data_IF_244106328475
#
_entry.id   IF_244106328475
#
_cell.length_a   1.000
_cell.length_b   1.000
_cell.length_c   1.000
_cell.angle_alpha   90.00
_cell.angle_beta   90.00
_cell.angle_gamma   90.00
#
_symmetry.space_group_name_H-M   'P 1'
#
loop_
_entity.id
_entity.type
_entity.pdbx_description
1 polymer ?
#
# COMPACT_ATOMS: atom_id res chain seq x y z
N UNK A 1 -1.70 57.64 -0.36
CA UNK A 1 -1.62 56.18 0.21
C UNK A 1 -1.19 55.24 -0.55
N UNK A 2 0.08 54.84 -0.24
CA UNK A 2 0.61 53.65 -1.15
C UNK A 2 0.17 52.67 -0.61
N UNK A 3 -0.76 51.70 -1.80
CA UNK A 3 -1.46 50.16 -0.73
C UNK A 3 -0.18 49.31 -0.96
N UNK A 4 0.44 48.97 0.26
CA UNK A 4 1.63 48.15 0.29
C UNK A 4 0.37 46.63 0.07
N UNK A 5 0.78 46.09 -1.23
CA UNK A 5 0.40 44.56 -1.84
C UNK A 5 1.39 44.02 -0.81
N UNK A 6 0.97 43.53 0.47
CA UNK A 6 1.11 42.73 1.52
C UNK A 6 1.41 41.14 0.22
N UNK A 7 2.33 40.92 -0.61
CA UNK A 7 1.99 39.35 -0.89
C UNK A 7 2.01 38.41 -0.15
N UNK A 8 0.52 37.97 0.08
CA UNK A 8 0.77 36.76 1.02
C UNK A 8 1.33 35.58 0.34
N UNK A 9 2.64 35.46 1.06
CA UNK A 9 3.33 33.51 0.52
C UNK A 9 2.59 32.51 0.56
N UNK A 10 2.44 32.19 -0.54
CA UNK A 10 1.69 31.18 -0.66
C UNK A 10 2.88 29.89 -0.28
N UNK A 11 2.21 29.27 1.50
CA UNK A 11 2.37 28.19 1.76
C UNK A 11 2.43 27.11 0.35
N UNK A 12 3.48 26.15 0.36
CA UNK A 12 3.46 24.81 -0.46
C UNK A 12 3.69 24.11 0.55
N UNK A 13 2.99 23.35 0.85
CA UNK A 13 2.64 22.06 1.98
C UNK A 13 2.22 20.37 0.66
N UNK A 14 1.56 20.50 -0.40
CA UNK A 14 0.73 19.55 -0.60
C UNK A 14 1.92 18.82 -1.32
N UNK A 15 2.92 18.80 -2.09
CA UNK A 15 3.53 18.10 -2.58
C UNK A 15 4.42 17.31 -1.31
N UNK A 16 4.55 17.30 -0.51
CA UNK A 16 5.44 17.04 0.97
C UNK A 16 3.83 16.04 1.50
N UNK A 17 2.91 16.20 1.79
CA UNK A 17 1.72 15.71 2.18
C UNK A 17 1.20 14.67 1.00
N UNK A 18 1.35 14.68 -0.16
CA UNK A 18 0.82 13.67 -1.12
C UNK A 18 2.27 12.68 -1.28
N UNK A 19 3.05 13.05 -0.98
CA UNK A 19 4.49 11.95 -1.03
C UNK A 19 4.14 10.86 0.33
N UNK A 20 2.98 11.11 0.99
CA UNK A 20 3.16 10.34 1.95
C UNK A 20 1.86 9.64 2.03
N UNK A 21 1.27 9.99 0.55
CA UNK A 21 -0.46 9.33 0.76
C UNK A 21 -0.05 7.76 0.27
N UNK A 22 0.58 6.71 -0.56
CA UNK A 22 1.02 5.68 -0.93
C UNK A 22 1.40 5.15 0.57
N UNK A 23 2.19 5.79 1.50
CA UNK A 23 2.07 4.91 2.86
C UNK A 23 1.31 4.87 3.63
N UNK A 24 0.61 6.16 3.77
CA UNK A 24 -0.50 6.34 4.50
C UNK A 24 -1.71 5.21 4.17
N UNK A 25 -2.07 5.10 2.67
CA UNK A 25 -3.00 4.15 2.43
C UNK A 25 -2.83 2.84 2.49
N UNK A 26 -1.74 2.53 2.38
CA UNK A 26 -1.09 1.24 2.45
C UNK A 26 -1.49 0.78 4.14
N UNK A 27 -1.17 1.70 4.97
CA UNK A 27 -1.51 1.57 6.39
C UNK A 27 -2.74 1.43 6.68
N UNK A 28 -3.75 2.47 5.96
CA UNK A 28 -5.18 2.64 6.80
C UNK A 28 -5.81 1.04 6.12
N UNK A 29 -5.27 0.96 4.91
CA UNK A 29 -6.13 -0.77 4.28
C UNK A 29 -5.36 -1.81 5.24
N UNK A 30 -4.55 -2.12 5.57
CA UNK A 30 -3.41 -3.35 6.34
C UNK A 30 -2.98 -2.67 7.61
N UNK A 31 -3.85 -1.91 8.48
CA UNK A 31 -3.62 -1.58 9.56
C UNK A 31 -3.69 -2.89 10.79
N UNK A 32 -4.40 -4.44 10.25
CA UNK A 32 -4.28 -5.33 11.20
C UNK A 32 -2.97 -6.20 11.18
N UNK A 33 -2.28 -5.93 9.96
CA UNK A 33 -1.09 -6.35 9.67
C UNK A 33 -0.04 -5.51 9.56
N UNK A 34 0.15 -4.73 9.48
CA UNK A 34 0.98 -3.51 9.14
C UNK A 34 1.06 -2.65 10.60
N UNK A 35 2.75 -2.89 11.86
CA UNK A 35 2.71 -1.86 12.79
C UNK A 35 3.03 -0.60 12.63
N UNK A 36 2.55 0.23 13.42
CA UNK A 36 2.43 1.87 13.05
C UNK A 36 3.85 2.24 12.77
N UNK A 37 5.12 1.44 13.91
CA UNK A 37 6.30 1.54 13.70
C UNK A 37 6.95 1.77 12.32
N UNK A 38 6.82 0.54 11.61
CA UNK A 38 6.94 0.06 10.15
C UNK A 38 7.02 1.43 9.18
N UNK A 39 6.40 1.78 9.08
CA UNK A 39 5.79 2.68 8.23
C UNK A 39 6.09 4.02 8.02
N UNK A 40 6.86 4.70 9.39
CA UNK A 40 7.64 6.09 9.74
C UNK A 40 8.34 6.26 9.13
N UNK A 41 9.40 5.20 8.86
CA UNK A 41 10.56 5.69 8.15
C UNK A 41 10.33 5.96 6.70
N UNK A 42 9.45 5.05 6.07
CA UNK A 42 9.08 4.75 4.96
C UNK A 42 8.19 5.96 4.35
N UNK A 43 7.17 6.67 5.44
CA UNK A 43 6.81 7.83 5.38
C UNK A 43 8.13 9.48 5.37
N UNK A 44 8.87 9.16 6.31
CA UNK A 44 10.13 10.02 6.24
C UNK A 44 10.97 10.32 5.06
N UNK A 45 10.89 8.82 4.46
CA UNK A 45 12.02 8.87 3.41
C UNK A 45 11.36 9.17 1.97
N UNK A 46 10.09 9.22 2.51
CA UNK A 46 9.16 9.68 0.93
C UNK A 46 8.98 11.09 0.60
N UNK A 47 8.83 11.60 1.91
CA UNK A 47 9.14 12.86 2.16
C UNK A 47 10.26 13.76 2.15
N UNK A 48 11.29 13.39 2.65
CA UNK A 48 12.71 13.65 2.52
C UNK A 48 13.25 13.70 0.82
N UNK A 49 12.58 12.49 -0.35
CA UNK A 49 12.90 12.44 -1.46
C UNK A 49 12.19 13.71 -2.31
N UNK A 50 10.60 13.64 -1.94
CA UNK A 50 9.72 14.84 -2.85
C UNK A 50 10.81 15.92 -1.93
N UNK A 51 10.97 16.68 -0.84
CA UNK A 51 11.68 17.54 -0.21
C UNK A 51 13.25 18.05 -1.28
N UNK A 52 13.88 17.15 -1.69
CA UNK A 52 15.35 16.79 -2.12
C UNK A 52 14.64 17.38 -4.23
N UNK A 53 13.67 16.97 -4.44
CA UNK A 53 13.08 17.10 -6.13
C UNK A 53 12.62 18.49 -6.06
N UNK A 54 12.37 18.87 -4.86
CA UNK A 54 11.08 20.47 -4.83
C UNK A 54 12.27 21.16 -4.95
N UNK A 55 13.85 21.00 -3.82
CA UNK A 55 14.81 22.19 -4.16
C UNK A 55 15.77 22.06 -5.67
N UNK A 56 15.34 21.30 -6.57
CA UNK A 56 16.23 20.87 -7.37
C UNK A 56 15.03 21.50 -9.05
N UNK A 57 13.80 20.93 -8.63
CA UNK A 57 13.06 22.02 -9.73
C UNK A 57 12.50 23.59 -9.18
N UNK A 58 12.70 23.62 -8.11
CA UNK A 58 12.57 25.24 -7.70
C UNK A 58 13.78 26.18 -8.28
N UNK A 59 14.92 25.76 -8.93
CA UNK A 59 15.96 26.63 -9.13
C UNK A 59 15.82 26.71 -10.87
N UNK A 60 15.03 25.71 -11.52
CA UNK A 60 14.88 25.99 -13.10
C UNK A 60 13.09 26.48 -12.89
N UNK A 61 12.56 26.28 -11.98
CA UNK A 61 10.88 26.59 -12.50
C UNK A 61 11.01 27.06 -10.85
N UNK A 62 9.29 27.79 -10.90
CA UNK A 62 9.51 28.60 -9.68
C UNK A 62 8.75 27.77 -8.60
N UNK A 63 8.71 27.93 -6.96
CA UNK A 63 8.63 27.16 -6.19
C UNK A 63 7.32 26.17 -6.22
N UNK A 64 6.25 27.25 -6.71
CA UNK A 64 4.39 26.70 -6.81
C UNK A 64 4.59 25.52 -7.82
N UNK A 65 4.90 26.28 -8.77
CA UNK A 65 4.71 24.80 -10.01
C UNK A 65 5.85 23.79 -9.64
N UNK A 66 6.83 23.62 -9.04
CA UNK A 66 7.70 22.76 -8.96
C UNK A 66 6.93 21.88 -8.10
N UNK A 67 6.46 22.23 -6.82
CA UNK A 67 5.36 21.43 -5.85
C UNK A 67 3.75 21.00 -6.74
N UNK A 68 3.59 21.85 -8.02
CA UNK A 68 2.53 21.00 -8.51
C UNK A 68 2.79 20.34 -9.12
N UNK A 69 3.88 20.09 -10.20
CA UNK A 69 4.44 18.88 -10.67
C UNK A 69 4.30 17.61 -9.99
N UNK A 70 5.39 18.06 -8.69
CA UNK A 70 5.82 16.62 -7.70
C UNK A 70 4.85 15.85 -7.22
N UNK A 71 3.54 16.92 -7.26
CA UNK A 71 2.20 16.32 -6.23
C UNK A 71 1.59 15.55 -7.81
N UNK A 72 1.52 16.37 -9.06
CA UNK A 72 0.91 15.34 -9.87
C UNK A 72 1.07 14.13 -10.45
N UNK A 73 3.13 14.21 -10.28
CA UNK A 73 3.91 12.87 -11.13
C UNK A 73 3.33 11.69 -9.59
N UNK A 74 3.53 12.30 -8.56
CA UNK A 74 3.06 11.04 -7.47
C UNK A 74 1.96 10.86 -7.62
N UNK A 75 0.73 11.76 -7.58
CA UNK A 75 -0.69 11.42 -8.03
C UNK A 75 -0.62 10.02 -8.92
N UNK A 76 -0.11 10.22 -10.17
CA UNK A 76 -0.23 9.63 -11.15
C UNK A 76 0.52 8.49 -11.05
N UNK A 77 1.64 8.31 -10.30
CA UNK A 77 2.29 7.13 -10.13
C UNK A 77 1.86 5.83 -9.19
N UNK A 78 1.24 6.50 -8.09
CA UNK A 78 0.40 6.08 -6.95
C UNK A 78 -1.19 5.35 -7.50
N UNK A 79 -1.84 6.11 -8.78
CA UNK A 79 -2.95 5.39 -9.26
C UNK A 79 -2.87 4.31 -10.07
N UNK A 80 -1.53 4.40 -10.29
CA UNK A 80 -1.36 3.23 -12.10
C UNK A 80 -1.24 1.72 -11.59
N UNK A 81 -0.75 1.63 -10.31
CA UNK A 81 -0.86 0.39 -10.23
C UNK A 81 -2.64 -0.50 -9.74
N UNK A 82 -3.32 0.65 -8.88
CA UNK A 82 -4.88 0.36 -9.10
C UNK A 82 -5.40 0.27 -10.09
N UNK A 83 -5.46 1.19 -11.32
CA UNK A 83 -5.90 0.96 -12.65
C UNK A 83 -5.25 0.05 -13.15
N UNK A 84 -4.02 -0.34 -13.32
CA UNK A 84 -3.59 -2.12 -13.75
C UNK A 84 -4.21 -2.98 -13.57
N UNK A 85 -4.04 -3.19 -11.72
CA UNK A 85 -5.27 -4.65 -11.51
C UNK A 85 -6.23 -4.44 -11.70
N UNK A 86 -6.93 -3.42 -11.58
CA UNK A 86 -8.51 -3.57 -12.24
C UNK A 86 -9.19 -3.82 -13.88
N UNK A 87 -7.77 -3.14 -14.59
CA UNK A 87 -8.30 -3.89 -15.96
C UNK A 87 -7.28 -5.32 -16.56
N UNK A 88 -6.22 -5.59 -15.34
CA UNK A 88 -5.93 -6.99 -15.77
C UNK A 88 -6.83 -8.15 -15.23
N UNK A 89 -7.82 -8.21 -14.17
CA UNK A 89 -8.75 -8.72 -13.89
C UNK A 89 -10.07 -8.62 -14.52
N UNK A 90 -10.53 -8.44 -15.07
CA UNK A 90 -11.80 -7.77 -16.09
C UNK A 90 -11.64 -9.04 -17.42
N UNK A 91 -12.97 -9.67 -17.56
CA UNK A 91 -13.04 -10.61 -18.57
C UNK A 91 -12.43 -10.20 -20.12
N UNK A 92 -12.66 -9.41 -20.44
CA UNK A 92 -12.30 -8.55 -21.65
C UNK A 92 -11.29 -8.51 -21.81
N UNK A 93 -10.98 -9.05 -22.86
CA UNK A 93 -9.65 -8.92 -23.86
C UNK A 93 -9.23 -7.72 -23.90
N UNK A 94 -10.18 -6.70 -24.37
CA UNK A 94 -9.82 -5.64 -24.97
C UNK A 94 -8.98 -4.77 -23.85
N UNK A 95 -10.06 -4.83 -22.42
CA UNK A 95 -10.12 -4.25 -21.16
C UNK A 95 -8.25 -4.75 -20.64
N UNK A 96 -8.31 -6.24 -20.60
CA UNK A 96 -6.97 -6.44 -19.96
C UNK A 96 -5.57 -5.70 -21.24
N UNK A 97 -5.84 -6.06 -22.58
CA UNK A 97 -4.99 -5.44 -23.25
C UNK A 97 -4.70 -3.68 -22.95
N UNK A 98 -5.82 -2.75 -22.53
CA UNK A 98 -5.80 -1.48 -21.99
C UNK A 98 -4.84 -1.58 -20.79
N UNK A 99 -4.80 -2.56 -19.73
CA UNK A 99 -4.10 -2.57 -18.58
C UNK A 99 -2.31 -3.53 -18.93
N UNK A 100 -2.05 -3.79 -20.21
CA UNK A 100 -0.82 -4.02 -20.88
C UNK A 100 0.13 -2.93 -19.85
N UNK A 101 1.34 -3.42 -20.03
CA UNK A 101 2.99 -2.22 -19.11
C UNK A 101 2.64 -1.13 -19.98
N UNK A 102 3.01 -2.15 -21.91
CA UNK A 102 2.70 -1.11 -22.63
C UNK A 102 1.90 0.16 -22.97
N UNK A 103 1.05 -0.38 -23.13
CA UNK A 103 -0.60 0.41 -23.81
C UNK A 103 -0.95 1.33 -22.17
N UNK A 104 -1.04 0.82 -21.08
CA UNK A 104 -1.42 1.63 -19.74
C UNK A 104 -0.08 2.64 -19.43
N UNK A 105 1.23 2.09 -19.76
CA UNK A 105 2.51 3.43 -19.06
C UNK A 105 2.83 4.14 -20.07
N UNK A 106 2.55 4.15 -21.83
CA UNK A 106 2.11 4.88 -22.47
C UNK A 106 1.00 5.95 -21.97
N UNK A 107 0.21 5.74 -21.61
CA UNK A 107 -1.29 6.47 -21.29
C UNK A 107 -0.52 7.10 -20.19
N UNK A 108 -0.24 6.42 -19.25
CA UNK A 108 0.34 7.10 -18.08
C UNK A 108 1.46 8.43 -18.27
N UNK A 109 2.50 8.34 -18.67
CA UNK A 109 3.52 8.85 -19.66
C UNK A 109 2.94 10.19 -20.60
N UNK A 110 1.80 10.11 -21.24
CA UNK A 110 1.15 10.89 -21.90
C UNK A 110 0.17 11.95 -21.30
N UNK A 111 -0.12 11.61 -20.09
CA UNK A 111 -0.83 12.43 -19.30
C UNK A 111 0.06 13.18 -18.49
N UNK A 112 1.21 12.15 -17.86
CA UNK A 112 2.39 13.04 -16.58
C UNK A 112 2.87 14.12 -17.88
N UNK A 113 3.64 14.17 -19.37
CA UNK A 113 3.87 15.37 -20.23
C UNK A 113 2.85 16.09 -20.22
N UNK A 114 1.76 15.79 -20.72
CA UNK A 114 0.14 17.17 -20.84
C UNK A 114 0.54 17.86 -18.97
N UNK A 115 0.34 17.10 -18.14
CA UNK A 115 0.00 17.69 -16.79
C UNK A 115 1.69 18.93 -16.67
N UNK A 116 2.88 18.22 -16.94
CA UNK A 116 4.02 18.60 -16.93
C UNK A 116 3.95 20.34 -17.61
N UNK A 117 3.48 20.16 -19.49
CA UNK A 117 3.28 21.21 -19.72
C UNK A 117 2.24 22.01 -19.42
N UNK A 118 0.69 21.78 -18.84
CA UNK A 118 0.26 22.06 -18.05
C UNK A 118 0.32 23.31 -16.88
N UNK A 119 1.39 22.63 -16.39
CA UNK A 119 1.28 23.30 -14.69
C UNK A 119 2.69 24.18 -15.07
N UNK A 120 3.70 24.25 -16.39
CA UNK A 120 4.75 24.89 -16.40
C UNK A 120 4.04 26.36 -17.39
N UNK A 121 3.09 26.15 -18.09
CA UNK A 121 2.02 26.87 -18.51
C UNK A 121 1.40 27.70 -17.79
N UNK A 122 0.64 27.71 -16.75
CA UNK A 122 -0.50 27.96 -16.37
C UNK A 122 0.03 29.87 -15.51
N UNK A 123 -1.01 30.39 -15.67
CA UNK A 123 -1.09 31.70 -15.13
C UNK A 123 -1.39 31.55 -13.45
N UNK A 124 -2.41 30.79 -13.02
CA UNK A 124 -3.01 30.22 -11.66
C UNK A 124 -2.37 29.31 -10.85
N UNK A 125 -0.93 29.54 -11.34
CA UNK A 125 -0.96 28.50 -10.48
C UNK A 125 -0.46 28.67 -8.55
N UNK A 126 -0.83 30.17 -7.92
CA UNK A 126 -1.27 30.33 -6.68
C UNK A 126 -2.22 29.57 -5.76
N UNK A 127 -3.24 29.64 -7.49
CA UNK A 127 -4.91 29.42 -7.05
C UNK A 127 -5.05 27.53 -6.91
N UNK A 128 -3.91 26.99 -7.59
CA UNK A 128 -3.84 26.09 -8.10
C UNK A 128 -2.91 25.03 -6.54
N UNK A 129 -1.93 26.16 -6.53
CA UNK A 129 -1.40 25.41 -5.30
C UNK A 129 -2.37 25.52 -3.87
N UNK A 130 -3.18 26.25 -3.93
CA UNK A 130 -4.18 26.55 -2.42
C UNK A 130 -5.47 25.45 -2.71
N UNK A 131 -5.51 25.19 -3.98
CA UNK A 131 -6.58 24.14 -3.92
C UNK A 131 -5.76 22.59 -3.82
N UNK A 132 -4.54 22.58 -3.91
CA UNK A 132 -4.21 21.26 -4.18
C UNK A 132 -3.65 21.18 -2.79
N UNK A 133 -3.46 22.13 -1.76
CA UNK A 133 -2.81 22.55 -0.15
C UNK A 133 -4.05 21.35 0.63
N UNK A 134 -5.59 22.10 0.04
CA UNK A 134 -6.75 21.79 0.64
C UNK A 134 -6.80 20.23 0.54
N UNK A 135 -6.80 19.77 -0.57
CA UNK A 135 -6.87 18.28 -1.12
C UNK A 135 -6.06 17.43 -0.37
N UNK A 136 -4.58 17.73 -0.44
CA UNK A 136 -4.15 16.70 0.40
C UNK A 136 -3.53 17.00 1.95
N UNK A 137 -4.28 18.45 2.48
CA UNK A 137 -4.57 18.28 4.42
C UNK A 137 -6.09 17.36 4.25
N UNK A 138 -6.71 17.46 3.55
CA UNK A 138 -7.85 16.49 3.66
C UNK A 138 -8.34 15.14 3.49
N UNK A 139 -7.31 14.91 2.04
CA UNK A 139 -6.75 13.47 2.34
C UNK A 139 -6.23 12.40 3.17
N UNK A 140 -4.85 13.31 3.85
CA UNK A 140 -4.29 13.17 5.14
C UNK A 140 -4.97 12.91 6.61
N UNK A 141 -5.77 13.94 6.18
CA UNK A 141 -6.62 14.13 7.84
C UNK A 141 -7.84 12.81 8.01
N UNK A 142 -8.12 12.28 6.71
CA UNK A 142 -8.83 11.79 6.52
C UNK A 142 -8.50 10.11 6.87
N UNK A 143 -7.17 9.78 5.95
CA UNK A 143 -6.35 8.69 6.65
C UNK A 143 -5.99 8.69 7.96
N UNK A 144 -5.62 10.01 8.34
CA UNK A 144 -5.26 9.73 9.69
C UNK A 144 -5.96 9.09 10.80
N UNK A 145 -7.15 9.99 10.43
CA UNK A 145 -8.50 9.62 11.61
C UNK A 145 -8.84 8.22 11.86
N UNK A 146 -8.79 7.26 9.89
CA UNK A 146 -9.42 5.90 9.55
C UNK A 146 -8.28 5.15 10.80
N UNK A 147 -7.05 5.63 10.55
CA UNK A 147 -5.49 4.95 11.48
C UNK A 147 -6.01 5.04 12.95
N UNK A 148 -5.98 5.98 13.15
CA UNK A 148 -6.75 6.38 14.64
C UNK A 148 -7.39 5.63 15.06
N UNK A 149 -9.00 5.53 14.58
CA UNK A 149 -10.12 5.29 15.19
C UNK A 149 -9.85 3.61 14.82
N UNK A 150 -9.00 2.94 13.82
CA UNK A 150 -8.78 1.31 13.82
C UNK A 150 -7.78 0.96 15.16
N UNK A 151 -6.60 1.90 15.51
CA UNK A 151 -5.92 1.55 17.22
C UNK A 151 -6.82 2.01 18.24
N UNK A 152 -7.47 2.87 18.02
CA UNK A 152 -7.81 3.09 19.25
C UNK A 152 -9.33 2.00 19.16
N UNK A 153 -10.00 1.24 18.48
CA UNK A 153 -11.34 0.68 18.72
C UNK A 153 -10.45 -0.83 18.92
N UNK A 154 -9.05 -1.54 18.32
CA UNK A 154 -8.87 -2.35 18.44
C UNK A 154 -7.51 -2.86 19.74
N UNK A 155 -7.45 -1.53 20.08
CA UNK A 155 -6.78 -1.73 21.29
C UNK A 155 -7.09 -2.03 22.81
N UNK A 156 -7.97 -2.12 22.56
CA UNK A 156 -8.42 -3.51 23.61
C UNK A 156 -8.93 -4.86 23.55
N UNK A 157 -8.73 -4.76 22.20
CA UNK A 157 -8.62 -6.43 21.63
C UNK A 157 -7.09 -6.51 21.52
N UNK A 158 -6.46 -6.90 22.89
CA UNK A 158 -5.60 -7.73 22.96
C UNK A 158 -6.36 -9.21 22.97
N UNK A 159 -6.34 -9.55 21.90
CA UNK A 159 -6.61 -11.40 21.77
C UNK A 159 -6.03 -11.82 22.68
N UNK A 160 -5.66 -11.97 24.40
CA UNK A 160 -5.64 -13.04 24.33
C UNK A 160 -6.11 -13.94 23.77
N UNK A 161 -4.79 -14.30 22.79
CA UNK A 161 -5.24 -16.34 23.06
C UNK A 161 -5.45 -16.43 23.92
N UNK A 162 -6.60 -17.05 24.15
CA UNK A 162 -7.63 -17.97 25.24
C UNK A 162 -6.46 -19.13 24.58
N UNK A 163 -5.51 -19.38 25.04
CA UNK A 163 -4.93 -20.78 24.62
C UNK A 163 -5.96 -21.84 25.86
N UNK A 164 -6.57 -21.97 25.42
CA UNK A 164 -7.65 -23.07 25.82
C UNK A 164 -6.82 -23.36 26.97
N UNK A 165 -6.67 -23.26 28.02
CA UNK A 165 -6.57 -23.67 28.83
C UNK A 165 -7.09 -24.85 29.72
N UNK A 166 -6.95 -26.06 28.66
CA UNK A 166 -6.32 -27.51 28.17
C UNK A 166 -5.17 -27.85 28.88
N UNK A 167 -4.97 -28.21 30.38
CA UNK A 167 -4.10 -27.85 31.00
C UNK A 167 -3.74 -29.76 30.23
N UNK A 168 -2.91 -29.47 29.44
CA UNK A 168 -2.00 -30.48 28.79
C UNK A 168 -1.20 -30.85 30.15
N UNK A 169 -1.65 -31.99 30.87
CA UNK A 169 -0.62 -32.48 31.84
C UNK A 169 0.21 -33.43 30.45
N UNK A 170 1.28 -32.68 30.30
CA UNK A 170 2.19 -33.09 29.81
C UNK A 170 2.84 -33.82 31.04
N UNK A 171 2.71 -34.85 31.33
CA UNK A 171 3.44 -35.77 32.10
C UNK A 171 4.86 -36.12 31.65
N UNK A 172 5.57 -35.42 32.66
CA UNK A 172 7.38 -34.94 32.38
C UNK A 172 7.87 -35.92 30.91
N UNK A 173 7.65 -35.62 30.38
CA UNK A 173 8.78 -36.14 29.03
C UNK A 173 9.89 -36.16 29.55
N UNK A 174 10.90 -36.70 29.21
CA UNK A 174 12.19 -36.76 29.52
C UNK A 174 13.36 -36.28 28.65
N UNK A 175 12.81 -36.23 27.59
CA UNK A 175 13.05 -36.08 26.07
C UNK A 175 11.92 -35.26 25.79
N UNK A 176 12.50 -34.15 25.44
CA UNK A 176 11.31 -33.05 24.66
C UNK A 176 11.89 -33.10 22.98
N UNK A 177 11.00 -33.17 22.34
CA UNK A 177 11.03 -33.59 20.70
C UNK A 177 11.50 -31.93 20.29
N UNK A 178 11.86 -31.99 19.42
CA UNK A 178 12.58 -30.98 18.63
C UNK A 178 11.14 -30.89 17.20
N UNK A 179 10.22 -29.68 17.51
CA UNK A 179 9.13 -28.87 16.83
C UNK A 179 9.36 -28.41 16.09
N UNK A 180 8.90 -29.09 14.34
CA UNK A 180 9.37 -28.20 13.35
C UNK A 180 8.00 -27.60 12.70
N UNK A 181 7.85 -26.42 12.32
CA UNK A 181 6.48 -25.89 11.90
C UNK A 181 6.84 -25.08 10.50
N UNK A 182 6.22 -26.14 9.40
CA UNK A 182 6.36 -25.48 7.79
C UNK A 182 4.98 -25.01 7.68
N UNK A 183 5.47 -24.04 7.43
CA UNK A 183 3.99 -23.14 6.53
C UNK A 183 4.70 -22.66 5.04
N UNK A 184 4.10 -23.70 3.94
CA UNK A 184 4.15 -23.00 2.78
C UNK A 184 3.04 -22.19 1.91
N UNK A 185 3.57 -21.06 1.41
CA UNK A 185 3.51 -20.33 1.24
C UNK A 185 2.29 -20.12 -0.20
N UNK A 186 1.33 -19.78 -0.28
CA UNK A 186 1.04 -20.36 -1.42
C UNK A 186 0.69 -21.74 -2.07
N UNK A 187 0.26 -22.62 -1.11
CA UNK A 187 0.74 -24.20 -1.41
C UNK A 187 -0.98 -24.41 -0.99
N UNK A 188 -1.71 -24.59 -2.24
CA UNK A 188 -2.94 -24.68 -2.49
C UNK A 188 -3.10 -26.39 -1.68
N UNK A 189 -4.58 -26.46 -1.30
CA UNK A 189 -5.03 -27.87 -0.83
C UNK A 189 -5.11 -28.52 -1.81
N UNK A 190 -5.66 -30.00 -1.43
CA UNK A 190 -5.40 -31.15 -1.97
C UNK A 190 -6.36 -31.02 -3.09
N UNK A 191 -7.64 -30.55 -2.51
CA UNK A 191 -8.99 -30.51 -3.47
C UNK A 191 -8.84 -29.53 -4.84
N UNK A 192 -7.96 -28.18 -4.17
CA UNK A 192 -7.91 -27.45 -5.17
C UNK A 192 -6.90 -28.04 -6.37
N UNK A 193 -5.41 -28.57 -5.93
CA UNK A 193 -4.22 -29.05 -6.69
C UNK A 193 -5.10 -29.58 -7.73
N UNK A 194 -5.97 -30.45 -7.13
CA UNK A 194 -6.55 -32.07 -8.20
C UNK A 194 -7.83 -31.03 -9.18
N UNK A 195 -8.19 -30.00 -8.60
CA UNK A 195 -9.35 -29.28 -9.59
C UNK A 195 -8.13 -27.86 -10.33
N UNK A 196 -7.50 -27.62 -10.56
CA UNK A 196 -7.02 -26.77 -11.00
C UNK A 196 -5.91 -26.87 -11.86
N UNK A 197 -4.99 -27.94 -11.19
CA UNK A 197 -3.71 -28.45 -11.93
C UNK A 197 -3.67 -30.02 -12.19
N UNK A 198 -4.32 -30.98 -11.94
CA UNK A 198 -4.88 -31.92 -12.08
C UNK A 198 -3.86 -32.97 -11.64
N UNK A 199 -2.96 -32.29 -10.33
CA UNK A 199 -1.94 -32.84 -9.48
C UNK A 199 -2.58 -33.59 -8.25
N UNK A 200 -2.07 -35.14 -8.35
CA UNK A 200 -2.54 -35.91 -7.12
C UNK A 200 -1.55 -35.48 -5.83
N UNK A 201 -1.93 -35.54 -4.76
CA UNK A 201 -1.50 -34.61 -4.06
C UNK A 201 -1.17 -35.84 -3.03
N UNK A 202 -1.74 -37.27 -3.09
CA UNK A 202 -1.48 -38.30 -2.28
C UNK A 202 -0.32 -39.23 -2.15
N UNK A 203 0.56 -39.46 -3.17
CA UNK A 203 2.06 -39.70 -3.13
C UNK A 203 2.99 -38.98 -1.72
N UNK A 204 2.41 -37.45 -1.64
CA UNK A 204 3.60 -36.71 -1.01
C UNK A 204 2.54 -37.22 0.23
N UNK A 205 1.26 -37.21 0.39
CA UNK A 205 0.83 -37.32 1.93
C UNK A 205 1.33 -38.32 2.53
N UNK A 206 0.95 -39.64 1.81
CA UNK A 206 1.72 -40.73 2.00
C UNK A 206 2.68 -41.34 2.52
N UNK A 207 4.10 -39.95 1.67
CA UNK A 207 5.61 -40.21 2.39
C UNK A 207 5.52 -39.83 3.38
N UNK A 208 5.01 -38.18 3.82
CA UNK A 208 4.46 -37.82 5.20
C UNK A 208 4.14 -38.75 6.53
N UNK A 209 3.64 -39.38 6.23
CA UNK A 209 2.42 -40.38 7.17
C UNK A 209 3.40 -41.48 7.42
N UNK A 210 4.33 -41.98 6.70
CA UNK A 210 5.93 -43.11 6.83
C UNK A 210 6.54 -42.52 7.30
N UNK A 211 6.91 -41.35 7.55
CA UNK A 211 7.57 -40.54 8.57
C UNK A 211 7.61 -39.72 9.27
N UNK A 212 6.09 -40.46 9.97
CA UNK A 212 5.54 -40.21 11.48
C UNK A 212 4.90 -38.96 11.00
N UNK A 213 4.73 -38.06 10.42
CA UNK A 213 4.28 -37.04 10.32
C UNK A 213 2.47 -37.19 10.60
N UNK A 214 2.14 -36.06 11.46
CA UNK A 214 0.31 -36.17 11.62
C UNK A 214 -0.44 -35.40 9.78
N UNK A 215 -0.66 -36.51 9.14
CA UNK A 215 -1.40 -35.64 8.19
C UNK A 215 -3.07 -35.24 8.80
N UNK A 216 -3.76 -34.10 8.89
CA UNK A 216 -5.04 -33.81 9.09
C UNK A 216 -5.65 -34.16 7.80
N UNK A 217 -6.69 -35.03 7.79
CA UNK A 217 -7.56 -35.41 6.82
C UNK A 217 -8.19 -34.36 6.16
N UNK A 218 -8.73 -33.23 7.20
CA UNK A 218 -9.78 -31.73 6.21
C UNK A 218 -8.80 -30.83 7.43
N UNK A 219 -8.77 -29.93 6.83
CA UNK A 219 -8.29 -28.63 7.10
C UNK A 219 -9.09 -27.64 6.08
N UNK A 220 -9.68 -26.99 7.42
CA UNK A 220 -10.32 -25.59 6.40
C UNK A 220 -9.60 -24.20 6.91
N UNK A 221 -9.40 -23.16 6.49
CA UNK A 221 -9.21 -21.82 6.31
C UNK A 221 -10.55 -21.23 7.18
N UNK A 222 -10.51 -20.30 7.94
CA UNK A 222 -11.31 -19.48 8.49
C UNK A 222 -11.85 -18.27 7.52
N UNK A 223 -11.59 -18.50 6.62
CA UNK A 223 -12.58 -17.46 5.45
C UNK A 223 -13.83 -17.92 4.43
#
# INVERSE_FOLDING_TARGET
MQNKNITKRSLIIHPFLISSLPVLFLLAFNAHELPLQDVLIPIAISIVISFIIWIILRQILNGIKAGLIISALILLFSIYGHIKNQLIIDENEMIQFLGSNLVLGGIFLAIGILALIFFIKTKSHSELNSIFNVIAITIVTILILNIGLYYVTNSSDSIELDFVDGSLIINEVNEKPDVFVFILDEFAGEKQLQMDFEYDLKPFMIELEKRDFVVPKESFSNY
#
